data_IF_240250490899
#
_entry.id   IF_240250490899
#
_cell.length_a   1.000
_cell.length_b   1.000
_cell.length_c   1.000
_cell.angle_alpha   90.00
_cell.angle_beta   90.00
_cell.angle_gamma   90.00
#
_symmetry.space_group_name_H-M   'P 1'
#
loop_
_entity.id
_entity.type
_entity.pdbx_description
1 polymer ?
#
# COMPACT_ATOMS: atom_id res chain seq x y z
N UNK A 1 22.43 20.33 31.27
CA UNK A 1 21.76 19.10 31.91
C UNK A 1 22.69 18.90 32.97
N UNK A 2 22.35 18.38 34.38
CA UNK A 2 23.23 17.93 35.37
C UNK A 2 23.28 16.67 35.37
N UNK A 3 23.77 15.98 34.57
CA UNK A 3 24.00 14.08 34.43
C UNK A 3 24.76 13.85 35.37
N UNK A 4 24.17 12.85 36.24
CA UNK A 4 25.48 12.61 37.59
C UNK A 4 26.14 11.28 36.92
N UNK A 5 26.23 10.46 35.71
CA UNK A 5 26.95 9.84 35.25
C UNK A 5 27.30 10.99 33.68
N UNK A 6 28.85 10.65 33.86
CA UNK A 6 29.55 11.58 32.63
C UNK A 6 29.66 10.91 31.96
N UNK A 7 29.59 9.25 32.05
CA UNK A 7 30.11 8.02 30.94
C UNK A 7 27.96 7.99 30.17
N UNK A 8 27.25 8.71 30.30
CA UNK A 8 25.96 8.81 29.55
C UNK A 8 26.45 8.67 28.24
N UNK A 9 25.83 7.91 27.34
CA UNK A 9 26.04 7.96 25.91
C UNK A 9 24.44 8.68 25.38
N UNK A 10 24.21 9.55 24.37
CA UNK A 10 22.96 9.78 24.17
C UNK A 10 22.95 9.26 23.05
N UNK A 11 21.57 8.80 22.09
CA UNK A 11 21.34 8.36 21.05
C UNK A 11 19.84 9.29 20.42
N UNK A 12 19.86 9.71 19.40
CA UNK A 12 19.01 10.13 18.66
C UNK A 12 18.21 9.10 17.39
N UNK A 13 16.86 8.68 18.11
CA UNK A 13 16.21 7.97 17.41
C UNK A 13 15.46 8.60 16.15
N UNK A 14 15.16 8.57 15.04
CA UNK A 14 14.91 8.77 13.50
C UNK A 14 13.69 8.11 13.37
N UNK A 15 12.61 8.27 13.13
CA UNK A 15 11.69 7.55 12.68
C UNK A 15 11.25 8.02 11.45
N UNK A 16 9.79 6.91 11.69
CA UNK A 16 9.73 6.30 9.85
C UNK A 16 8.48 7.32 9.25
N UNK A 17 8.62 7.48 7.93
CA UNK A 17 7.35 7.76 7.32
C UNK A 17 5.79 6.99 7.36
N UNK A 18 5.10 8.03 7.23
CA UNK A 18 3.47 7.56 7.46
C UNK A 18 3.30 6.53 6.06
N UNK A 19 2.73 5.60 5.80
CA UNK A 19 1.80 4.83 5.57
C UNK A 19 1.06 5.64 3.76
N UNK A 20 1.57 5.53 2.68
CA UNK A 20 0.93 5.81 1.59
C UNK A 20 -0.70 5.91 1.74
N UNK A 21 -1.24 7.06 1.23
CA UNK A 21 -2.70 7.24 1.62
C UNK A 21 -3.03 7.03 2.73
N UNK A 22 -2.25 7.16 3.88
CA UNK A 22 -3.15 7.63 5.21
C UNK A 22 -3.49 8.59 5.63
N UNK A 23 -4.51 8.68 6.34
CA UNK A 23 -5.19 9.98 6.63
C UNK A 23 -4.33 10.96 7.41
N UNK A 24 -3.26 10.57 7.45
CA UNK A 24 -1.96 11.64 8.46
C UNK A 24 -1.14 11.96 7.35
N UNK A 25 -0.76 11.20 6.63
CA UNK A 25 0.10 11.98 5.43
C UNK A 25 -0.42 12.87 4.42
N UNK A 26 -1.96 12.42 4.08
CA UNK A 26 -2.76 13.08 3.33
C UNK A 26 -3.27 14.62 4.14
N UNK A 27 -3.40 14.40 5.10
CA UNK A 27 -3.39 15.54 5.75
C UNK A 27 -2.07 16.52 5.70
N UNK A 28 -0.76 16.17 5.86
CA UNK A 28 0.39 16.95 5.78
C UNK A 28 0.70 17.12 4.02
N UNK A 29 0.44 16.41 3.62
CA UNK A 29 0.43 16.85 1.69
C UNK A 29 -0.62 18.10 1.59
N UNK A 30 -1.46 17.85 2.07
CA UNK A 30 -2.52 18.85 1.88
C UNK A 30 -2.04 20.53 2.80
N UNK A 31 -1.16 20.03 3.39
CA UNK A 31 -0.88 21.65 4.66
C UNK A 31 0.42 21.38 3.60
N UNK A 32 1.06 21.18 2.59
CA UNK A 32 2.10 21.76 1.92
C UNK A 32 3.30 21.13 2.67
N UNK A 33 3.75 20.12 3.47
CA UNK A 33 4.76 19.91 4.43
C UNK A 33 5.26 18.68 3.93
N UNK A 34 4.83 17.96 2.89
CA UNK A 34 5.24 16.87 2.03
C UNK A 34 4.80 16.53 0.75
N UNK A 35 5.37 16.28 -0.63
CA UNK A 35 4.50 15.84 -1.96
C UNK A 35 4.00 14.28 -1.41
N UNK A 36 4.91 13.24 -1.07
CA UNK A 36 4.64 11.94 -0.74
C UNK A 36 5.13 11.42 0.45
N UNK A 37 5.24 10.22 0.36
CA UNK A 37 5.90 9.39 1.58
C UNK A 37 7.33 9.29 1.27
N UNK A 38 8.14 9.32 0.36
CA UNK A 38 9.43 9.37 0.07
C UNK A 38 10.01 10.98 0.41
N UNK A 39 9.44 11.77 -0.03
CA UNK A 39 9.60 13.25 0.73
C UNK A 39 9.60 13.04 1.77
N UNK A 40 8.49 13.04 2.40
CA UNK A 40 8.39 12.52 4.36
C UNK A 40 9.92 11.95 4.82
N UNK A 41 10.15 11.03 4.08
CA UNK A 41 11.08 9.64 4.55
C UNK A 41 12.37 10.89 4.41
N UNK A 42 12.55 11.48 3.28
CA UNK A 42 13.93 12.09 2.64
C UNK A 42 14.06 13.45 4.13
N UNK A 43 13.02 14.02 4.21
CA UNK A 43 13.22 15.24 5.35
C UNK A 43 13.62 14.61 6.37
N UNK A 44 12.99 13.87 7.07
CA UNK A 44 12.68 13.05 8.57
C UNK A 44 14.42 12.57 8.68
N UNK A 45 15.13 12.16 7.26
CA UNK A 45 16.81 11.69 7.11
C UNK A 45 17.28 12.95 7.48
N UNK A 46 16.87 14.33 6.66
CA UNK A 46 17.73 15.10 7.15
C UNK A 46 17.72 15.84 7.94
N UNK A 47 16.28 15.92 9.00
CA UNK A 47 16.10 16.26 10.24
C UNK A 47 16.68 15.88 11.04
N UNK A 48 16.92 14.74 10.88
CA UNK A 48 17.39 13.51 12.10
C UNK A 48 19.05 14.00 12.16
N UNK A 49 19.74 14.15 10.99
CA UNK A 49 21.21 14.43 10.83
C UNK A 49 21.31 15.82 11.51
N UNK A 50 20.33 16.97 11.08
CA UNK A 50 20.64 17.69 11.76
C UNK A 50 20.38 18.25 13.35
N UNK A 51 19.53 17.36 13.68
CA UNK A 51 19.39 17.54 15.07
C UNK A 51 20.60 17.17 15.95
N UNK A 52 21.36 15.60 15.23
CA UNK A 52 21.94 15.35 15.89
C UNK A 52 23.54 16.00 16.15
N UNK A 53 23.54 16.72 14.83
CA UNK A 53 24.77 17.55 14.85
C UNK A 53 24.38 18.87 15.52
N UNK A 54 23.55 19.46 15.88
CA UNK A 54 23.26 20.55 16.39
C UNK A 54 23.19 20.39 17.97
N UNK A 55 22.58 19.19 18.39
CA UNK A 55 22.74 18.68 19.98
C UNK A 55 24.31 18.16 20.43
N UNK A 56 25.05 17.79 19.36
CA UNK A 56 26.00 17.75 19.97
C UNK A 56 26.42 16.08 20.30
N UNK A 57 25.05 15.26 19.64
CA UNK A 57 24.66 13.81 19.74
C UNK A 57 25.91 12.88 18.81
N UNK A 58 25.82 13.41 17.54
CA UNK A 58 26.43 12.83 16.67
C UNK A 58 25.82 12.46 15.43
N UNK A 59 26.01 12.34 14.14
CA UNK A 59 25.01 11.42 13.22
C UNK A 59 25.68 9.88 13.56
N UNK A 60 26.77 9.23 14.08
CA UNK A 60 27.06 7.92 14.30
C UNK A 60 25.77 7.62 15.50
N UNK A 61 25.54 8.03 16.44
CA UNK A 61 24.72 7.84 17.53
C UNK A 61 22.92 8.02 16.75
N UNK A 62 22.90 7.99 15.38
CA UNK A 62 21.26 8.17 15.19
C UNK A 62 20.91 6.84 15.69
N UNK A 63 20.08 6.14 15.89
CA UNK A 63 19.38 4.93 15.58
C UNK A 63 17.93 4.95 14.19
N UNK A 64 18.68 4.19 13.55
CA UNK A 64 17.69 5.10 12.00
C UNK A 64 16.46 4.12 11.49
N UNK A 65 15.90 3.89 12.78
CA UNK A 65 14.55 3.18 12.77
C UNK A 65 13.38 3.54 11.18
N UNK A 66 13.83 4.81 10.86
CA UNK A 66 13.08 5.23 9.50
C UNK A 66 13.38 4.36 8.54
N UNK A 67 14.80 4.55 8.45
CA UNK A 67 15.77 3.64 7.58
C UNK A 67 15.08 2.18 7.50
N UNK A 68 15.04 1.21 8.36
CA UNK A 68 15.11 0.18 8.68
C UNK A 68 13.92 -0.54 8.04
N UNK A 69 12.36 0.78 8.39
CA UNK A 69 11.02 0.22 7.95
C UNK A 69 10.97 0.40 6.35
N UNK A 70 12.08 1.56 6.13
CA UNK A 70 11.95 1.68 4.51
C UNK A 70 12.60 0.56 3.44
N UNK A 71 13.60 0.07 4.10
CA UNK A 71 14.30 -1.33 3.49
C UNK A 71 13.27 -2.09 3.50
N UNK A 72 12.62 -2.48 4.70
CA UNK A 72 11.62 -3.52 4.83
C UNK A 72 10.30 -3.24 4.03
N UNK A 73 10.30 -1.70 3.49
CA UNK A 73 8.95 -1.25 2.11
C UNK A 73 9.11 -2.20 1.27
N UNK A 74 10.41 -2.38 0.56
CA UNK A 74 11.37 -2.93 -0.67
C UNK A 74 11.20 -4.41 -0.30
N UNK A 75 10.70 -4.91 0.52
CA UNK A 75 10.62 -6.42 0.29
C UNK A 75 8.64 -6.24 0.26
N UNK A 76 8.32 -8.34 0.06
CA UNK A 76 7.22 -8.24 -0.03
C UNK A 76 6.21 -7.96 0.92
N UNK A 77 6.57 -7.45 1.83
CA UNK A 77 5.43 -6.78 2.84
C UNK A 77 5.08 -5.57 2.36
N UNK A 78 5.82 -4.84 1.44
CA UNK A 78 5.47 -3.44 1.06
C UNK A 78 5.36 -2.37 1.85
N UNK A 79 4.25 -1.64 2.28
CA UNK A 79 3.38 -0.46 3.00
C UNK A 79 2.81 -0.94 4.04
N UNK A 80 2.71 -2.14 4.30
CA UNK A 80 1.90 -2.92 5.61
C UNK A 80 2.85 -2.81 7.10
N UNK A 81 4.03 -1.79 7.28
CA UNK A 81 4.38 -1.18 8.83
C UNK A 81 3.76 -0.60 10.15
N UNK A 82 2.40 0.05 9.02
CA UNK A 82 1.52 0.62 10.00
C UNK A 82 0.39 0.28 10.31
N UNK A 83 -0.22 0.18 11.42
CA UNK A 83 -1.27 -0.46 11.60
C UNK A 83 -2.79 0.42 11.44
N UNK A 84 -2.33 1.53 11.70
CA UNK A 84 -3.40 2.96 11.42
C UNK A 84 -2.46 3.98 10.65
N UNK A 85 -1.93 3.84 9.88
CA UNK A 85 -1.48 4.38 9.12
C UNK A 85 -0.05 5.59 9.43
N UNK A 86 0.05 5.44 10.64
CA UNK A 86 1.12 5.78 11.28
C UNK A 86 1.94 5.23 12.59
N UNK A 87 1.31 4.46 13.38
CA UNK A 87 1.54 3.63 14.48
C UNK A 87 2.32 2.52 13.86
N UNK A 88 3.46 1.95 14.45
CA UNK A 88 4.18 0.52 13.72
C UNK A 88 2.94 -0.80 14.01
N UNK A 89 3.07 -1.54 13.06
CA UNK A 89 1.97 -2.95 13.13
C UNK A 89 2.59 -3.22 14.42
N UNK A 90 2.01 -4.56 15.07
CA UNK A 90 2.35 -5.40 16.41
C UNK A 90 2.94 -6.57 16.06
N UNK A 91 3.52 -6.44 14.88
CA UNK A 91 4.40 -7.76 14.00
C UNK A 91 5.81 -7.13 13.90
N UNK A 92 5.99 -7.65 12.62
CA UNK A 92 7.13 -7.36 11.73
C UNK A 92 7.77 -6.03 12.32
N UNK A 93 6.68 -4.97 12.04
CA UNK A 93 7.36 -3.23 12.40
C UNK A 93 7.69 -3.28 13.71
N UNK A 94 7.05 -3.52 14.34
CA UNK A 94 7.62 -3.29 15.83
C UNK A 94 8.33 -3.98 16.21
N UNK A 95 8.90 -5.41 15.62
CA UNK A 95 9.88 -6.17 15.62
C UNK A 95 11.39 -5.30 14.80
N UNK A 96 11.20 -4.73 13.94
CA UNK A 96 11.98 -4.29 13.13
C UNK A 96 12.64 -3.15 13.76
N UNK A 97 11.65 -1.91 14.42
CA UNK A 97 12.10 -1.13 15.52
C UNK A 97 12.61 -1.55 16.78
N UNK A 98 12.28 -2.54 17.47
CA UNK A 98 13.44 -3.19 18.16
C UNK A 98 14.47 -3.82 17.76
N UNK A 99 14.62 -4.60 16.81
CA UNK A 99 15.87 -4.90 16.04
C UNK A 99 16.99 -3.58 16.14
N UNK A 100 16.35 -2.51 15.55
CA UNK A 100 17.60 -1.49 15.32
C UNK A 100 18.15 -0.68 16.24
N UNK A 101 17.20 -0.65 17.41
CA UNK A 101 17.71 -0.23 18.95
C UNK A 101 18.59 -1.40 19.29
N UNK A 102 18.62 -2.80 19.06
CA UNK A 102 18.98 -3.65 19.66
C UNK A 102 20.54 -3.62 19.23
N UNK A 103 20.67 -3.41 17.61
CA UNK A 103 21.73 -3.52 16.87
C UNK A 103 23.12 -1.95 17.29
N UNK A 104 21.82 -1.01 17.33
CA UNK A 104 22.35 0.07 17.23
C UNK A 104 23.33 0.16 19.05
N UNK A 105 22.78 0.07 20.22
CA UNK A 105 22.79 0.11 21.22
C UNK A 105 24.14 -1.11 21.66
N UNK A 106 23.87 -2.39 21.50
CA UNK A 106 24.97 -3.14 21.94
C UNK A 106 25.96 -3.67 20.83
N UNK A 107 26.09 -3.01 19.33
CA UNK A 107 26.56 -3.34 18.92
C UNK A 107 26.95 -5.05 18.06
N UNK A 108 25.45 -5.31 18.34
CA UNK A 108 25.54 -6.88 17.87
C UNK A 108 24.69 -7.19 16.48
N UNK A 109 25.35 -7.76 15.42
CA UNK A 109 24.48 -7.71 14.68
C UNK A 109 22.90 -8.69 15.29
N UNK A 110 22.06 -8.18 14.03
CA UNK A 110 20.71 -8.91 14.52
C UNK A 110 20.59 -9.88 13.24
N UNK A 111 21.39 -10.46 12.91
CA UNK A 111 21.52 -11.45 11.51
C UNK A 111 21.45 -12.42 12.21
N UNK A 112 20.63 -13.59 12.04
CA UNK A 112 20.46 -14.92 12.61
C UNK A 112 20.27 -14.91 14.18
N UNK A 113 19.42 -13.59 14.52
CA UNK A 113 19.03 -14.11 15.73
C UNK A 113 17.55 -15.01 15.81
N UNK A 114 17.96 -15.83 16.56
CA UNK A 114 16.46 -17.02 17.01
C UNK A 114 15.59 -16.59 17.22
N UNK A 115 15.20 -15.35 17.94
CA UNK A 115 14.17 -14.82 18.62
C UNK A 115 13.20 -13.93 17.73
N UNK A 116 12.00 -14.15 17.49
CA UNK A 116 11.09 -13.35 16.87
C UNK A 116 9.63 -13.65 17.36
N UNK A 117 8.77 -13.05 17.15
CA UNK A 117 7.30 -12.82 17.80
C UNK A 117 6.29 -13.93 16.89
N UNK A 118 5.89 -14.52 18.05
CA UNK A 118 5.27 -15.72 17.15
C UNK A 118 4.31 -15.67 15.95
N UNK A 119 3.78 -14.24 15.66
CA UNK A 119 3.11 -13.50 15.03
C UNK A 119 3.50 -13.44 13.23
N UNK A 120 5.02 -13.61 13.18
CA UNK A 120 5.76 -13.72 12.50
C UNK A 120 6.63 -14.81 12.04
N UNK A 121 6.50 -15.20 10.79
CA UNK A 121 7.53 -16.23 10.08
C UNK A 121 9.36 -16.31 10.10
N UNK A 122 9.93 -16.80 10.58
CA UNK A 122 11.35 -17.52 10.25
C UNK A 122 11.84 -16.15 8.96
N UNK A 123 11.05 -16.40 7.89
CA UNK A 123 11.31 -15.65 6.73
C UNK A 123 11.31 -13.93 7.03
N UNK A 124 10.17 -13.78 7.64
CA UNK A 124 10.12 -12.47 7.61
C UNK A 124 10.48 -12.01 9.11
N UNK A 125 10.82 -13.02 10.10
CA UNK A 125 12.40 -12.32 10.77
C UNK A 125 13.28 -11.69 10.49
N UNK A 126 13.97 -12.89 9.27
CA UNK A 126 15.45 -12.70 8.64
C UNK A 126 15.33 -11.86 7.96
N UNK A 127 13.90 -11.33 7.26
CA UNK A 127 13.60 -10.27 6.17
C UNK A 127 13.82 -8.72 7.33
N UNK A 128 13.26 -8.90 8.22
CA UNK A 128 13.20 -7.94 9.28
C UNK A 128 14.84 -7.73 9.72
N UNK A 129 15.51 -8.46 9.85
CA UNK A 129 16.87 -8.53 10.64
C UNK A 129 17.63 -7.61 9.42
N UNK A 130 17.29 -8.39 8.02
CA UNK A 130 18.50 -7.80 7.13
C UNK A 130 17.92 -6.35 6.77
N UNK A 131 17.03 -5.65 6.99
CA UNK A 131 16.47 -4.11 6.55
C UNK A 131 17.08 -3.36 7.79
N UNK A 132 17.18 -4.19 9.12
CA UNK A 132 17.71 -3.20 10.35
C UNK A 132 19.34 -3.36 9.85
N UNK A 133 19.99 -4.94 9.59
CA UNK A 133 21.08 -4.91 9.04
C UNK A 133 21.75 -3.46 8.69
N UNK A 134 21.26 -3.18 7.34
CA UNK A 134 21.28 -2.79 6.14
C UNK A 134 21.14 -1.08 6.53
N UNK A 135 20.57 -0.93 7.51
CA UNK A 135 20.08 0.64 7.90
C UNK A 135 21.24 0.86 9.26
N UNK A 136 21.75 0.30 9.33
CA UNK A 136 22.96 0.58 10.56
C UNK A 136 24.24 0.71 9.87
N UNK A 137 24.44 0.12 8.16
CA UNK A 137 25.53 0.27 7.73
C UNK A 137 25.02 1.84 6.68
N UNK A 138 24.25 1.50 6.37
CA UNK A 138 23.77 3.10 5.66
C UNK A 138 22.85 3.75 6.15
N UNK A 139 22.31 4.36 7.53
CA UNK A 139 21.74 4.89 8.19
C UNK A 139 20.68 5.67 7.04
N UNK A 140 21.25 6.40 6.22
CA UNK A 140 20.92 7.58 5.39
C UNK A 140 19.90 7.27 4.04
N UNK A 141 19.97 6.04 3.68
CA UNK A 141 20.06 5.61 2.48
C UNK A 141 18.89 4.44 2.33
N UNK A 142 18.09 4.00 1.61
CA UNK A 142 17.56 3.31 1.41
C UNK A 142 18.22 1.87 0.32
N UNK A 143 18.50 0.62 1.30
CA UNK A 143 18.55 -0.79 0.83
C UNK A 143 17.89 -1.55 0.23
N UNK A 144 17.44 -1.61 -0.21
CA UNK A 144 16.34 -2.66 -1.36
C UNK A 144 16.71 -3.55 -0.97
N UNK A 145 15.56 -4.80 -0.76
CA UNK A 145 15.14 -5.84 -0.17
C UNK A 145 14.81 -6.83 -1.60
N UNK A 146 14.39 -6.22 -2.42
CA UNK A 146 13.70 -6.98 -3.60
C UNK A 146 14.04 -8.31 -4.03
N UNK A 147 15.14 -8.28 -4.34
CA UNK A 147 15.90 -9.16 -5.29
C UNK A 147 15.66 -10.62 -4.39
N UNK A 148 15.97 -10.38 -3.01
CA UNK A 148 16.05 -12.00 -2.24
C UNK A 148 14.81 -12.29 -1.22
N UNK A 149 13.92 -10.75 -0.83
CA UNK A 149 12.65 -10.63 0.11
C UNK A 149 11.45 -10.27 -0.94
N UNK A 150 11.77 -9.81 -2.00
CA UNK A 150 10.21 -9.69 -2.67
C UNK A 150 9.41 -10.43 -2.71
N UNK A 151 9.54 -12.03 -2.66
CA UNK A 151 8.37 -12.63 -2.84
C UNK A 151 8.43 -13.74 -1.20
N UNK A 152 7.32 -13.35 -0.77
CA UNK A 152 7.01 -14.94 0.33
C UNK A 152 7.08 -15.91 0.17
N UNK A 153 8.50 -16.65 0.43
CA UNK A 153 7.74 -18.44 -0.01
C UNK A 153 7.28 -19.28 0.92
N UNK A 154 6.70 -18.47 2.50
CA UNK A 154 5.56 -19.43 3.28
C UNK A 154 4.55 -18.75 2.79
N UNK A 155 4.30 -18.25 1.83
CA UNK A 155 2.88 -17.43 1.19
C UNK A 155 2.35 -18.32 -0.02
N UNK A 156 1.04 -19.38 1.29
CA UNK A 156 0.41 -20.09 0.75
C UNK A 156 -0.63 -19.37 0.15
N UNK A 157 -0.85 -19.16 -1.39
CA UNK A 157 -2.32 -18.37 -1.77
C UNK A 157 -3.49 -19.24 -0.59
N UNK A 158 -3.99 -18.18 -0.04
CA UNK A 158 -5.66 -18.85 0.53
C UNK A 158 -6.21 -18.41 -0.08
N UNK A 159 -7.46 -19.55 -0.14
CA UNK A 159 -8.85 -19.56 -0.73
C UNK A 159 -9.57 -18.50 -0.68
N UNK A 160 -9.72 -17.43 -1.41
CA UNK A 160 -10.50 -16.14 -1.06
C UNK A 160 -12.08 -16.17 -0.88
N UNK A 161 -12.63 -16.51 0.09
CA UNK A 161 -14.40 -16.75 1.07
C UNK A 161 -15.20 -15.45 1.32
N UNK A 162 -14.14 -14.09 0.77
CA UNK A 162 -15.25 -12.99 1.18
C UNK A 162 -14.65 -11.88 -0.06
N UNK A 163 -15.44 -11.25 -0.57
CA UNK A 163 -15.15 -10.12 -1.13
C UNK A 163 -14.13 -9.12 -1.04
N UNK A 164 -13.22 -8.89 -1.77
CA UNK A 164 -12.15 -7.96 -2.28
C UNK A 164 -12.80 -6.18 -2.56
N UNK A 165 -12.99 -5.07 -1.56
CA UNK A 165 -13.11 -4.75 -1.88
C UNK A 165 -12.12 -3.18 -2.12
N UNK A 166 -12.21 -2.69 -3.39
CA UNK A 166 -10.85 -1.90 -3.81
C UNK A 166 -11.23 -0.80 -4.52
N UNK A 167 -10.94 0.68 -3.76
CA UNK A 167 -11.14 2.38 -4.30
C UNK A 167 -10.03 2.22 -5.57
N UNK A 168 -10.21 2.62 -6.51
CA UNK A 168 -9.26 3.23 -7.51
C UNK A 168 -9.59 4.81 -7.80
N UNK A 169 -8.91 5.59 -6.78
CA UNK A 169 -9.54 7.05 -6.36
C UNK A 169 -8.94 7.48 -5.23
N UNK A 170 -9.25 8.72 -4.72
CA UNK A 170 -9.25 9.78 -3.60
C UNK A 170 -9.20 9.04 -2.40
N UNK A 171 -9.12 8.01 -1.65
CA UNK A 171 -9.08 7.06 -1.10
C UNK A 171 -10.07 7.44 0.27
N UNK A 172 -10.54 6.08 0.97
CA UNK A 172 -12.12 6.33 1.78
C UNK A 172 -11.83 7.48 2.17
N UNK A 173 -11.48 7.70 3.12
CA UNK A 173 -10.71 8.83 4.37
C UNK A 173 -11.37 8.13 6.04
N UNK A 174 -11.50 8.96 6.96
CA UNK A 174 -11.72 8.46 8.76
C UNK A 174 -13.13 8.39 8.82
N UNK A 175 -14.16 9.36 8.03
CA UNK A 175 -15.33 9.53 8.67
C UNK A 175 -16.32 8.83 7.15
N UNK A 176 -15.70 7.36 6.48
CA UNK A 176 -16.74 7.25 5.13
C UNK A 176 -17.28 5.89 6.75
N UNK A 177 -18.50 5.66 6.48
CA UNK A 177 -19.78 4.61 6.96
C UNK A 177 -19.92 3.92 5.60
N UNK A 178 -19.61 2.58 5.80
CA UNK A 178 -19.69 1.05 5.03
C UNK A 178 -19.49 0.25 6.33
N UNK A 179 -20.15 -0.59 5.25
CA UNK A 179 -20.37 -2.65 6.41
C UNK A 179 -19.13 -2.78 5.66
N UNK A 180 -18.75 -2.41 4.73
CA UNK A 180 -17.35 -3.20 4.28
C UNK A 180 -15.89 -2.41 4.45
N UNK A 181 -14.99 -3.03 4.99
CA UNK A 181 -13.54 -2.84 4.80
C UNK A 181 -13.41 -2.67 3.01
N UNK A 182 -12.71 -1.08 2.65
CA UNK A 182 -12.61 -0.85 1.71
C UNK A 182 -10.82 -0.53 1.24
N UNK A 183 -9.79 -1.12 0.53
CA UNK A 183 -8.90 -0.90 0.09
C UNK A 183 -8.43 0.37 -0.97
N UNK A 184 -7.69 1.45 -0.62
CA UNK A 184 -7.90 1.84 -1.79
C UNK A 184 -5.96 2.32 -2.43
N UNK A 185 -6.30 2.35 -3.82
CA UNK A 185 -5.16 2.65 -4.80
C UNK A 185 -4.99 3.98 -4.80
N UNK A 186 -4.32 5.31 -4.74
CA UNK A 186 -4.40 6.47 -4.92
C UNK A 186 -3.71 6.72 -5.72
N UNK A 187 -2.68 6.16 -6.20
CA UNK A 187 -1.44 6.29 -6.95
C UNK A 187 -1.84 6.13 -8.84
N UNK A 188 -1.40 6.60 -9.77
CA UNK A 188 -1.81 6.07 -11.06
C UNK A 188 -1.15 5.80 -12.01
N UNK A 189 0.32 5.93 -11.76
CA UNK A 189 1.32 5.46 -12.04
C UNK A 189 1.71 4.22 -12.25
N UNK A 190 2.52 3.27 -13.01
CA UNK A 190 3.04 2.42 -13.41
C UNK A 190 3.57 1.83 -12.25
N UNK A 191 3.70 0.65 -11.46
CA UNK A 191 4.24 0.32 -9.92
C UNK A 191 3.49 0.69 -9.23
N UNK A 192 2.88 1.57 -8.63
CA UNK A 192 1.92 1.61 -8.01
C UNK A 192 1.04 0.69 -7.57
N UNK A 193 0.96 0.09 -6.12
CA UNK A 193 0.42 -0.87 -5.48
C UNK A 193 -0.18 -0.71 -4.55
N UNK A 194 -1.01 -1.32 -3.89
CA UNK A 194 -1.38 -1.50 -2.34
C UNK A 194 -1.81 -3.67 -2.21
N UNK A 195 -1.11 -3.36 -1.55
CA UNK A 195 -0.76 -5.17 -1.05
C UNK A 195 -1.31 -5.61 0.21
N UNK A 196 -1.61 -7.08 0.66
CA UNK A 196 -1.91 -7.14 2.08
C UNK A 196 -3.52 -6.65 1.60
N UNK A 197 -4.48 -6.83 0.60
CA UNK A 197 -5.95 -6.32 0.73
C UNK A 197 -6.69 -7.21 2.06
N UNK A 198 -7.25 -5.91 2.94
CA UNK A 198 -8.55 -6.49 3.83
C UNK A 198 -9.47 -7.12 3.07
N UNK A 199 -10.07 -8.17 3.15
CA UNK A 199 -11.14 -8.37 2.44
C UNK A 199 -12.53 -7.95 3.50
N UNK A 200 -13.56 -7.74 2.86
CA UNK A 200 -15.01 -7.38 3.50
C UNK A 200 -14.89 -7.11 4.57
N UNK A 201 -14.60 -7.68 5.60
CA UNK A 201 -14.71 -8.07 7.01
C UNK A 201 -13.09 -7.52 7.81
N UNK A 202 -12.46 -6.99 6.95
CA UNK A 202 -11.10 -6.36 7.91
C UNK A 202 -10.07 -7.58 8.17
N UNK A 203 -10.07 -8.99 7.53
CA UNK A 203 -9.21 -9.23 7.27
C UNK A 203 -8.31 -9.28 6.65
N UNK A 204 -7.06 -9.03 7.14
CA UNK A 204 -5.82 -9.14 5.74
C UNK A 204 -6.08 -10.22 4.84
N UNK A 205 -5.53 -10.10 4.01
CA UNK A 205 -5.20 -11.44 2.65
C UNK A 205 -3.99 -10.93 2.13
N UNK A 206 -2.97 -12.07 1.16
CA UNK A 206 -2.30 -12.18 0.60
C UNK A 206 -2.29 -11.01 -0.77
N UNK A 207 -3.71 -10.44 -1.07
CA UNK A 207 -3.97 -9.79 -2.74
C UNK A 207 -2.96 -8.93 -2.66
N UNK A 208 -2.68 -8.39 -3.75
CA UNK A 208 -1.87 -7.23 -3.89
C UNK A 208 -2.63 -6.80 -5.26
N UNK A 209 -2.55 -5.40 -5.13
CA UNK A 209 -3.46 -4.64 -6.89
C UNK A 209 -2.09 -3.70 -7.19
N UNK A 210 -1.50 -4.01 -8.19
CA UNK A 210 -0.85 -3.27 -8.48
C UNK A 210 -0.83 -2.47 -10.26
N UNK A 211 -0.50 -1.42 -11.10
CA UNK A 211 -1.05 -0.77 -11.91
C UNK A 211 0.29 -0.88 -13.07
N UNK A 212 0.04 -1.89 -14.14
CA UNK A 212 0.88 -2.28 -14.96
C UNK A 212 1.28 -1.07 -15.99
N UNK A 213 -0.03 -0.66 -16.77
CA UNK A 213 -0.29 0.55 -17.64
C UNK A 213 -0.76 1.54 -16.76
N UNK A 214 -0.24 2.91 -16.65
CA UNK A 214 -0.57 4.17 -16.10
C UNK A 214 -2.15 4.66 -16.30
N UNK A 215 -2.47 5.04 -15.77
CA UNK A 215 -4.41 5.63 -15.96
C UNK A 215 -3.46 7.07 -15.51
N UNK A 216 -4.31 8.34 -16.65
CA UNK A 216 -4.05 9.74 -16.65
C UNK A 216 -4.23 10.24 -15.29
N UNK A 217 -5.19 10.12 -14.76
CA UNK A 217 -5.35 10.71 -13.32
C UNK A 217 -6.53 10.03 -12.72
N UNK A 218 -6.82 10.69 -11.54
CA UNK A 218 -7.81 11.00 -10.66
C UNK A 218 -9.03 11.73 -10.56
N UNK A 219 -10.59 11.05 -11.15
CA UNK A 219 -11.38 11.65 -10.80
C UNK A 219 -12.10 11.87 -9.63
N UNK A 220 -12.81 13.14 -9.06
CA UNK A 220 -13.41 13.05 -8.05
C UNK A 220 -15.29 13.82 -8.46
N UNK A 221 -15.54 13.77 -9.53
CA UNK A 221 -17.11 14.22 -9.99
C UNK A 221 -18.00 12.97 -10.51
N UNK A 222 -17.72 12.10 -10.01
CA UNK A 222 -18.94 10.71 -9.64
C UNK A 222 -19.98 11.23 -8.80
N UNK A 223 -20.73 9.96 -8.35
CA UNK A 223 -22.09 10.32 -7.48
C UNK A 223 -21.81 9.95 -6.28
N UNK A 224 -21.90 11.07 -5.03
CA UNK A 224 -21.95 11.23 -3.77
C UNK A 224 -22.71 9.72 -3.38
N UNK A 225 -23.70 9.26 -3.99
CA UNK A 225 -25.08 8.57 -3.47
C UNK A 225 -25.40 7.54 -4.63
N UNK A 226 -24.42 6.43 -4.04
CA UNK A 226 -24.68 5.01 -5.07
C UNK A 226 -25.89 4.26 -4.44
N UNK A 227 -26.55 3.31 -5.46
CA UNK A 227 -27.71 2.78 -5.05
C UNK A 227 -27.66 1.28 -5.02
N UNK A 228 -26.63 0.45 -5.75
CA UNK A 228 -25.85 -0.12 -5.90
C UNK A 228 -25.93 -1.29 -4.66
N UNK A 229 -25.88 -2.38 -4.74
CA UNK A 229 -25.92 -3.44 -3.33
C UNK A 229 -24.19 -3.09 -3.37
N UNK A 230 -23.53 -2.35 -3.42
CA UNK A 230 -21.91 -2.65 -3.14
C UNK A 230 -21.32 -1.70 -2.06
N UNK A 231 -22.31 -1.00 -0.90
CA UNK A 231 -22.48 -0.15 -0.16
C UNK A 231 -21.34 0.48 0.00
N UNK A 232 -20.86 1.51 -1.77
CA UNK A 232 -19.81 2.18 -1.36
C UNK A 232 -20.21 3.58 -0.35
N UNK A 233 -18.91 4.08 0.28
CA UNK A 233 -19.02 5.64 1.10
C UNK A 233 -19.04 6.46 -0.23
N UNK A 234 -19.34 7.44 0.00
CA UNK A 234 -19.71 8.98 -0.55
C UNK A 234 -18.18 9.14 -1.70
N UNK A 235 -17.12 8.86 -0.65
CA UNK A 235 -15.36 9.19 -1.26
C UNK A 235 -15.21 8.14 -2.55
N UNK A 236 -15.69 6.55 -2.37
CA UNK A 236 -15.39 5.60 -3.02
C UNK A 236 -16.77 6.03 -4.25
N UNK A 237 -17.79 6.27 -4.33
CA UNK A 237 -18.57 6.41 -5.46
C UNK A 237 -18.48 7.32 -6.32
N UNK A 238 -17.36 8.53 -6.11
CA UNK A 238 -17.62 9.94 -6.60
C UNK A 238 -16.19 10.21 -7.32
N UNK A 239 -14.96 9.07 -7.34
CA UNK A 239 -14.22 8.74 -7.31
C UNK A 239 -13.37 7.74 -8.45
N UNK A 240 -12.55 7.99 -9.47
CA UNK A 240 -12.30 6.82 -9.98
C UNK A 240 -11.31 7.28 -10.74
N UNK A 241 -10.30 6.26 -11.33
CA UNK A 241 -9.05 6.60 -11.83
C UNK A 241 -9.65 6.74 -13.79
N UNK A 242 -9.57 7.50 -14.63
CA UNK A 242 -9.46 7.93 -15.83
C UNK A 242 -8.26 7.43 -16.38
N UNK A 243 -8.72 7.08 -17.74
CA UNK A 243 -7.36 7.10 -18.91
C UNK A 243 -8.26 7.44 -19.95
N UNK A 244 -7.12 8.41 -21.30
CA UNK A 244 -7.40 8.28 -22.79
C UNK A 244 -6.90 7.70 -23.74
N UNK A 245 -5.95 6.60 -23.04
CA UNK A 245 -5.37 5.25 -23.37
C UNK A 245 -5.87 3.82 -22.99
N UNK A 246 -5.43 3.12 -23.14
CA UNK A 246 -5.39 1.84 -22.49
C UNK A 246 -4.69 1.74 -21.25
N UNK A 247 -5.37 1.25 -20.12
CA UNK A 247 -4.90 1.44 -18.72
C UNK A 247 -4.68 -0.25 -18.16
N UNK A 248 -4.01 -0.52 -17.42
CA UNK A 248 -3.92 -2.02 -16.91
C UNK A 248 -3.75 -1.92 -15.55
N UNK A 249 -4.30 -3.33 -14.93
CA UNK A 249 -4.25 -3.59 -13.54
C UNK A 249 -3.60 -4.89 -13.32
N UNK A 250 -2.89 -5.45 -12.75
CA UNK A 250 -2.25 -6.84 -12.35
C UNK A 250 -3.22 -7.36 -10.54
N UNK A 251 -3.91 -8.16 -10.71
CA UNK A 251 -4.60 -8.55 -9.09
C UNK A 251 -3.65 -9.87 -9.06
N UNK A 252 -2.73 -9.76 -7.89
CA UNK A 252 -1.82 -11.23 -7.52
C UNK A 252 -1.80 -11.40 -6.54
N UNK A 253 -1.78 -12.71 -5.58
CA UNK A 253 -1.88 -13.22 -4.36
C UNK A 253 -3.30 -14.17 -4.44
N UNK A 254 -4.15 -13.94 -5.58
CA UNK A 254 -5.26 -15.00 -5.56
C UNK A 254 -5.06 -16.44 -5.83
N UNK A 255 -5.72 -17.07 -5.25
CA UNK A 255 -5.69 -18.75 -5.07
C UNK A 255 -5.47 -19.43 -6.42
N UNK A 256 -4.66 -20.06 -7.15
CA UNK A 256 -4.43 -20.33 -8.26
C UNK A 256 -5.68 -20.97 -9.02
N UNK A 257 -5.99 -20.84 -9.51
CA UNK A 257 -7.33 -22.34 -10.16
C UNK A 257 -8.93 -21.64 -9.56
N UNK A 258 -8.37 -20.79 -8.57
CA UNK A 258 -10.10 -20.29 -7.89
C UNK A 258 -11.11 -19.60 -9.17
N UNK A 259 -11.99 -19.43 -9.49
CA UNK A 259 -12.96 -18.74 -9.90
C UNK A 259 -13.57 -17.37 -9.00
N UNK A 260 -13.19 -15.79 -9.70
CA UNK A 260 -14.02 -14.93 -9.02
C UNK A 260 -14.58 -14.31 -9.54
N UNK A 261 -15.74 -13.69 -9.17
CA UNK A 261 -16.60 -12.67 -10.02
C UNK A 261 -15.89 -11.47 -9.67
N UNK A 262 -16.20 -10.64 -10.87
CA UNK A 262 -15.17 -8.98 -10.93
C UNK A 262 -16.79 -8.08 -11.04
N UNK A 263 -16.75 -7.51 -10.08
CA UNK A 263 -17.93 -6.26 -10.59
C UNK A 263 -17.32 -5.19 -10.64
N UNK A 264 -17.53 -4.21 -11.45
CA UNK A 264 -17.31 -2.63 -11.50
C UNK A 264 -18.03 -1.52 -11.73
N UNK A 265 -17.69 -0.85 -10.78
CA UNK A 265 -18.50 0.66 -11.04
C UNK A 265 -17.24 1.75 -11.13
N UNK A 266 -18.26 2.62 -11.55
CA UNK A 266 -17.88 3.92 -12.02
C UNK A 266 -19.12 5.03 -12.36
N UNK A 267 -18.97 6.37 -12.26
CA UNK A 267 -19.30 7.37 -12.46
C UNK A 267 -19.02 8.65 -12.35
N UNK A 268 -19.58 9.56 -13.82
CA UNK A 268 -18.88 10.92 -13.76
C UNK A 268 -20.54 11.79 -14.08
N UNK A 269 -20.69 12.73 -12.79
CA UNK A 269 -21.70 13.90 -12.55
C UNK A 269 -22.04 14.37 -13.58
N UNK A 270 -20.87 15.21 -13.97
CA UNK A 270 -20.35 16.41 -14.65
C UNK A 270 -19.83 16.11 -16.23
N UNK A 271 -20.44 15.36 -16.64
CA UNK A 271 -19.53 15.35 -18.10
C UNK A 271 -20.93 15.48 -19.13
N UNK A 272 -20.07 16.47 -20.33
CA UNK A 272 -21.32 17.09 -21.35
C UNK A 272 -21.35 15.37 -22.48
N UNK A 273 -20.06 14.54 -22.40
CA UNK A 273 -20.58 13.62 -23.10
C UNK A 273 -21.79 12.91 -23.09
N UNK A 274 -22.72 12.12 -24.17
CA UNK A 274 -23.93 11.56 -23.09
C UNK A 274 -23.71 9.96 -23.11
N UNK A 275 -22.12 9.78 -23.61
CA UNK A 275 -21.97 7.82 -23.20
C UNK A 275 -20.19 8.44 -23.45
N UNK A 276 -19.98 7.61 -21.72
CA UNK A 276 -18.33 7.26 -21.82
C UNK A 276 -18.36 5.80 -21.68
N UNK A 277 -18.77 4.87 -22.50
CA UNK A 277 -18.44 3.62 -22.14
C UNK A 277 -17.38 3.32 -22.14
N UNK A 278 -17.06 2.34 -21.15
CA UNK A 278 -16.24 1.59 -20.77
C UNK A 278 -15.95 0.20 -20.67
N UNK A 279 -14.48 -0.47 -21.43
CA UNK A 279 -14.78 -1.80 -21.53
C UNK A 279 -13.58 -2.52 -20.65
N UNK A 280 -14.12 -3.17 -19.75
CA UNK A 280 -13.36 -3.69 -18.29
C UNK A 280 -13.22 -5.56 -18.94
N UNK A 281 -11.51 -5.78 -19.49
CA UNK A 281 -11.07 -6.95 -19.73
C UNK A 281 -11.14 -7.61 -18.86
N UNK A 282 -11.17 -9.11 -17.71
CA UNK A 282 -10.17 -10.07 -17.10
C UNK A 282 -9.63 -10.67 -17.71
N UNK A 283 -8.77 -11.28 -17.92
CA UNK A 283 -7.56 -12.27 -18.02
C UNK A 283 -6.90 -13.08 -16.71
N UNK A 284 -7.43 -13.95 -16.64
CA UNK A 284 -6.65 -15.21 -15.86
C UNK A 284 -6.40 -16.26 -16.80
N UNK A 285 -6.90 -17.28 -16.55
CA UNK A 285 -6.62 -18.73 -17.05
C UNK A 285 -7.88 -18.97 -18.28
N UNK A 286 -8.81 -17.71 -18.21
CA UNK A 286 -10.11 -17.44 -19.46
C UNK A 286 -9.77 -16.00 -19.43
N UNK A 287 -10.94 -15.68 -19.82
CA UNK A 287 -11.32 -13.82 -20.40
C UNK A 287 -12.52 -13.78 -19.92
N UNK A 288 -12.61 -12.88 -19.96
CA UNK A 288 -14.09 -12.22 -19.96
C UNK A 288 -14.42 -10.89 -19.57
N UNK A 289 -15.08 -10.27 -20.57
CA UNK A 289 -15.20 -8.84 -20.75
C UNK A 289 -16.42 -8.04 -19.96
N UNK A 290 -16.93 -6.99 -19.62
CA UNK A 290 -18.19 -6.57 -19.62
C UNK A 290 -17.85 -4.42 -19.92
N UNK A 291 -19.08 -4.05 -20.10
CA UNK A 291 -18.91 -2.79 -20.36
C UNK A 291 -19.54 -1.95 -19.89
N UNK A 292 -19.60 -0.73 -19.30
CA UNK A 292 -20.38 0.42 -18.60
C UNK A 292 -20.49 1.32 -19.14
N UNK A 293 -21.52 2.38 -19.03
CA UNK A 293 -21.54 4.10 -19.19
C UNK A 293 -21.49 4.58 -18.07
N UNK A 294 -20.45 5.26 -17.50
CA UNK A 294 -20.25 5.81 -16.47
C UNK A 294 -20.88 7.20 -16.18
N UNK A 295 -21.08 7.84 -17.38
CA UNK A 295 -22.11 9.00 -17.68
C UNK A 295 -23.55 8.84 -16.89
N UNK A 296 -23.28 9.74 -15.44
CA UNK A 296 -24.60 10.07 -14.88
C UNK A 296 -25.05 8.34 -14.28
N UNK A 297 -23.82 7.77 -13.52
CA UNK A 297 -24.56 6.47 -13.27
C UNK A 297 -24.42 6.56 -11.52
N UNK A 298 -25.50 6.09 -11.44
CA UNK A 298 -25.86 5.90 -9.80
C UNK A 298 -25.97 4.46 -9.12
N UNK A 299 -26.59 3.28 -9.83
CA UNK A 299 -26.50 1.77 -9.95
C UNK A 299 -26.14 1.18 -10.50
N UNK A 300 -25.42 1.58 -12.31
CA UNK A 300 -25.41 0.22 -12.69
C UNK A 300 -23.72 -0.34 -12.45
N UNK A 301 -23.26 -1.56 -12.68
CA UNK A 301 -22.49 -2.13 -12.57
C UNK A 301 -22.01 -3.20 -13.84
N UNK A 302 -20.96 -2.99 -14.10
CA UNK A 302 -20.41 -4.09 -14.84
C UNK A 302 -19.80 -5.58 -14.04
N UNK A 303 -19.90 -6.54 -14.44
CA UNK A 303 -20.24 -7.93 -14.00
C UNK A 303 -19.43 -8.79 -15.02
N UNK A 304 -18.45 -9.28 -14.40
CA UNK A 304 -17.65 -10.76 -15.25
C UNK A 304 -17.49 -11.59 -14.51
N UNK A 305 -18.24 -12.87 -14.84
CA UNK A 305 -18.31 -14.27 -13.54
C UNK A 305 -17.11 -14.86 -13.34
N UNK A 306 -17.02 -15.98 -12.76
CA UNK A 306 -15.87 -16.91 -13.18
C UNK A 306 -14.73 -16.72 -13.66
N UNK A 307 -14.43 -15.76 -13.60
CA UNK A 307 -12.60 -15.49 -14.24
C UNK A 307 -11.67 -16.06 -12.89
N UNK A 308 -11.12 -17.09 -13.80
CA UNK A 308 -10.35 -18.05 -12.90
C UNK A 308 -8.63 -17.72 -13.32
N UNK A 309 -8.15 -17.63 -11.62
CA UNK A 309 -6.76 -17.13 -11.66
C UNK A 309 -5.86 -17.65 -12.06
N UNK A 310 -4.43 -17.50 -12.63
CA UNK A 310 -3.75 -17.99 -13.30
C UNK A 310 -3.06 -19.04 -12.24
N UNK A 311 -2.01 -19.75 -13.04
CA UNK A 311 -1.64 -20.86 -12.08
C UNK A 311 -0.30 -19.98 -10.86
N UNK A 312 0.26 -18.73 -11.13
CA UNK A 312 0.75 -17.67 -10.51
C UNK A 312 -0.52 -16.82 -9.64
N UNK A 313 -1.29 -17.16 -9.69
CA UNK A 313 -2.50 -16.71 -8.91
C UNK A 313 -2.87 -15.11 -9.05
N UNK A 314 -2.99 -14.98 -10.29
CA UNK A 314 -3.06 -13.83 -10.91
C UNK A 314 -4.13 -13.92 -11.92
N UNK A 315 -5.06 -12.21 -11.45
CA UNK A 315 -5.92 -11.54 -12.86
C UNK A 315 -5.28 -10.21 -13.70
N UNK A 316 -5.80 -10.33 -14.76
CA UNK A 316 -5.31 -9.08 -15.42
C UNK A 316 -6.67 -8.17 -15.87
N UNK A 317 -6.50 -7.27 -15.40
CA UNK A 317 -7.34 -5.69 -15.59
C UNK A 317 -7.08 -5.19 -16.81
N UNK A 318 -7.64 -4.95 -17.94
CA UNK A 318 -7.68 -3.79 -18.90
C UNK A 318 -8.60 -3.13 -19.09
N UNK A 319 -8.20 -1.96 -18.89
CA UNK A 319 -9.41 -0.96 -19.19
C UNK A 319 -9.40 0.18 -20.42
N UNK A 320 -10.32 0.19 -21.10
CA UNK A 320 -10.03 1.42 -22.23
C UNK A 320 -11.60 1.86 -22.86
N UNK A 321 -11.85 2.39 -23.70
CA UNK A 321 -12.77 3.23 -24.25
C UNK A 321 -13.83 1.77 -24.98
N UNK A 322 -14.82 2.39 -25.10
CA UNK A 322 -15.51 1.05 -25.55
C UNK A 322 -16.26 1.76 -27.06
N UNK A 323 -16.47 0.93 -28.12
CA UNK A 323 -16.72 1.34 -29.37
C UNK A 323 -17.95 2.45 -29.13
N UNK A 324 -18.89 2.86 -28.58
CA UNK A 324 -19.92 3.85 -28.38
C UNK A 324 -19.39 5.15 -27.24
N UNK A 325 -17.99 5.06 -27.07
CA UNK A 325 -17.67 6.33 -26.27
C UNK A 325 -17.31 7.65 -26.89
N UNK A 326 -18.76 8.33 -26.59
CA UNK A 326 -18.47 10.10 -27.66
C UNK A 326 -18.65 11.01 -26.55
#
# INVERSE_FOLDING_TARGET
THLTNKNAQFYLYMTWAYQNGSAKLEELINKGLYTDQMDQYTKIVDCAGRAAIQSGIGEENIIPGGTAVQNGRTSYIGDDYNRDGYHMNLSHGRYTVALTWYEKIFGKSVIGLSYHPASISDFCAEMCQHAVHEAIIHPKSISSLADTYGVNPDAKPKVIDRPLMINFGIGVGSSAVSQYSWNSLTTTLTGANVGNLYNSKGYGTEVKVSIEKPFDGVSSIGTTSSTTALDMPSNVSKSAFYGTTESSVIISGLYPGQAYDMNVFASVMNNTSTNSETVYSFKGENNGNASLNPTKNTANIATVQGIIADEKGRIYLTVKAGANNN
#
